data_IF_261650131482
#
_entry.id   IF_261650131482
#
_cell.length_a   1.000
_cell.length_b   1.000
_cell.length_c   1.000
_cell.angle_alpha   90.00
_cell.angle_beta   90.00
_cell.angle_gamma   90.00
#
_symmetry.space_group_name_H-M   'P 1'
#
loop_
_entity.id
_entity.type
_entity.pdbx_description
1 polymer ?
#
# COMPACT_ATOMS: atom_id res chain seq x y z
N UNK A 1 -8.65 24.10 -2.00
CA UNK A 1 -8.12 22.93 -2.86
C UNK A 1 -8.19 21.73 -2.80
N UNK A 2 -7.76 20.94 -3.83
CA UNK A 2 -8.42 19.17 -3.82
C UNK A 2 -7.17 19.16 -2.85
N UNK A 3 -7.31 18.39 -1.82
CA UNK A 3 -6.18 17.41 -1.36
C UNK A 3 -5.65 16.24 -1.84
N UNK A 4 -6.13 16.27 -3.05
CA UNK A 4 -6.33 14.46 -3.39
C UNK A 4 -4.73 14.47 -3.86
N UNK A 5 -3.97 15.48 -4.01
CA UNK A 5 -3.02 15.08 -5.15
C UNK A 5 -1.68 14.04 -4.57
N UNK A 6 -1.27 12.97 -5.41
CA UNK A 6 -0.70 11.78 -4.66
C UNK A 6 0.66 12.76 -3.53
N UNK A 7 1.22 13.87 -4.11
CA UNK A 7 2.24 14.58 -3.90
C UNK A 7 2.03 15.13 -2.79
N UNK A 8 0.53 15.56 -2.13
CA UNK A 8 0.23 16.27 -1.04
C UNK A 8 0.35 14.85 0.17
N UNK A 9 -0.37 13.78 -0.42
CA UNK A 9 -0.60 12.59 0.72
C UNK A 9 0.88 12.03 1.30
N UNK A 10 2.04 12.37 -0.04
CA UNK A 10 3.41 12.11 0.61
C UNK A 10 4.23 12.70 1.32
N UNK A 11 3.51 14.30 1.37
CA UNK A 11 3.93 15.30 2.13
C UNK A 11 3.15 15.02 3.68
N UNK A 12 2.38 15.07 3.19
CA UNK A 12 2.06 14.55 4.94
C UNK A 12 2.14 13.21 5.71
N UNK A 13 2.86 12.50 5.16
CA UNK A 13 3.11 11.19 5.53
C UNK A 13 5.11 11.28 5.65
N UNK A 14 5.09 12.33 5.32
CA UNK A 14 6.82 12.21 5.62
C UNK A 14 6.80 13.22 6.65
N UNK A 15 5.85 14.50 6.59
CA UNK A 15 5.38 14.90 8.09
C UNK A 15 5.13 14.38 9.47
N UNK A 16 4.78 12.89 9.51
CA UNK A 16 4.09 12.02 10.22
C UNK A 16 5.46 11.39 10.14
N UNK A 17 6.47 11.21 9.21
CA UNK A 17 7.82 10.42 9.88
C UNK A 17 9.15 11.77 11.08
N UNK A 18 8.71 12.66 10.12
CA UNK A 18 9.22 14.17 10.72
C UNK A 18 8.98 14.10 12.27
N UNK A 19 8.20 14.18 12.80
CA UNK A 19 6.96 14.67 13.89
C UNK A 19 7.34 13.24 14.94
N UNK A 20 7.97 12.09 14.78
CA UNK A 20 7.51 10.98 15.19
C UNK A 20 9.73 10.62 15.50
N UNK A 21 10.22 11.20 14.71
CA UNK A 21 11.83 10.94 14.12
C UNK A 21 12.21 9.11 13.97
N UNK A 22 11.10 8.83 13.39
CA UNK A 22 11.35 7.46 12.85
C UNK A 22 12.38 6.89 11.86
N UNK A 23 13.42 7.52 11.29
CA UNK A 23 14.59 7.87 10.75
C UNK A 23 15.72 7.29 11.86
N UNK A 24 15.35 7.59 12.81
CA UNK A 24 16.49 8.06 14.33
C UNK A 24 16.17 6.89 15.47
N UNK A 25 14.74 6.29 15.07
CA UNK A 25 14.20 5.53 16.25
C UNK A 25 13.70 4.38 15.83
N UNK A 26 14.16 3.58 14.44
CA UNK A 26 14.19 2.41 14.00
C UNK A 26 12.64 2.07 13.10
N UNK A 27 11.80 3.40 13.30
CA UNK A 27 10.60 3.63 12.74
C UNK A 27 10.69 3.46 11.09
N UNK A 28 12.00 3.56 10.68
CA UNK A 28 12.25 3.58 8.97
C UNK A 28 13.08 1.79 8.39
N UNK A 29 13.30 1.16 9.61
CA UNK A 29 13.77 -0.15 9.00
C UNK A 29 12.85 -1.16 8.10
N UNK A 30 13.21 -1.73 7.58
CA UNK A 30 12.39 -2.49 6.00
C UNK A 30 11.84 -3.75 7.16
N UNK A 31 12.44 -4.00 7.54
CA UNK A 31 11.86 -5.01 8.67
C UNK A 31 10.51 -4.91 9.84
N UNK A 32 10.91 -3.75 10.09
CA UNK A 32 9.81 -3.64 11.07
C UNK A 32 8.42 -2.78 9.99
N UNK A 33 9.12 -2.16 9.32
CA UNK A 33 7.89 -1.45 8.15
C UNK A 33 7.04 -2.97 7.89
N UNK A 34 7.64 -4.32 7.40
CA UNK A 34 6.96 -5.15 7.16
C UNK A 34 6.16 -5.96 8.26
N UNK A 35 6.66 -6.13 9.13
CA UNK A 35 6.07 -6.22 10.37
C UNK A 35 4.28 -6.05 10.33
N UNK A 36 4.48 -3.79 10.29
CA UNK A 36 3.45 -3.23 10.95
C UNK A 36 2.83 -3.55 9.46
N UNK A 37 2.98 -3.85 8.36
CA UNK A 37 2.23 -3.83 7.15
C UNK A 37 1.22 -5.28 7.38
N UNK A 38 1.92 -6.21 7.90
CA UNK A 38 1.39 -7.81 7.93
C UNK A 38 0.29 -7.68 9.31
N UNK A 39 0.25 -6.60 10.39
CA UNK A 39 -0.28 -6.78 11.08
C UNK A 39 -1.72 -5.81 10.58
N UNK A 40 -1.53 -4.91 9.84
CA UNK A 40 -2.76 -4.18 8.54
C UNK A 40 -3.90 -5.33 8.02
N UNK A 41 -2.54 -6.23 7.47
CA UNK A 41 -3.33 -7.28 6.45
C UNK A 41 -4.32 -8.41 7.61
N UNK A 42 -3.58 -8.58 8.40
CA UNK A 42 -4.23 -9.41 9.53
C UNK A 42 -5.67 -8.48 9.84
N UNK A 43 -5.95 -7.00 10.03
CA UNK A 43 -7.32 -6.07 10.37
C UNK A 43 -7.95 -6.04 9.07
N UNK A 44 -7.11 -6.19 7.73
CA UNK A 44 -8.54 -6.53 6.73
C UNK A 44 -9.08 -7.83 6.75
N UNK A 45 -8.09 -9.30 7.23
CA UNK A 45 -8.48 -10.44 6.94
C UNK A 45 -9.89 -10.38 8.06
N UNK A 46 -9.82 -9.68 9.19
CA UNK A 46 -10.47 -9.57 10.22
C UNK A 46 -12.14 -8.70 9.98
N UNK A 47 -11.98 -7.74 9.06
CA UNK A 47 -12.42 -7.39 8.13
C UNK A 47 -14.15 -8.13 7.13
N UNK A 48 -12.93 -9.04 6.47
CA UNK A 48 -13.52 -9.91 5.41
C UNK A 48 -13.78 -10.97 5.83
N UNK A 49 -13.26 -11.39 7.09
CA UNK A 49 -13.79 -12.88 7.33
C UNK A 49 -14.94 -13.00 8.59
N UNK A 50 -15.21 -11.36 9.44
CA UNK A 50 -15.76 -11.49 10.37
C UNK A 50 -17.22 -10.38 10.56
N UNK A 51 -17.20 -9.99 8.98
CA UNK A 51 -18.50 -9.09 8.64
C UNK A 51 -18.36 -7.94 9.53
N UNK A 52 -17.40 -6.93 9.32
CA UNK A 52 -17.06 -5.74 9.97
C UNK A 52 -17.63 -4.76 9.03
N UNK A 53 -17.84 -3.30 9.17
CA UNK A 53 -18.52 -2.64 8.35
C UNK A 53 -17.49 -2.33 6.98
N UNK A 54 -18.27 -1.82 6.16
CA UNK A 54 -17.15 -0.85 5.20
C UNK A 54 -16.37 0.03 5.42
N UNK A 55 -16.57 0.92 6.46
CA UNK A 55 -16.28 1.80 6.56
C UNK A 55 -14.86 1.11 7.34
N UNK A 56 -14.64 0.44 8.56
CA UNK A 56 -13.64 -0.32 8.80
C UNK A 56 -12.73 -0.81 8.19
N UNK A 57 -13.23 -1.28 6.82
CA UNK A 57 -12.42 -2.13 5.75
C UNK A 57 -11.27 -1.13 5.10
N UNK A 58 -12.56 0.51 4.90
CA UNK A 58 -11.67 1.57 4.13
C UNK A 58 -10.43 2.00 5.00
N UNK A 59 -10.60 2.28 6.25
CA UNK A 59 -9.80 2.35 7.71
C UNK A 59 -8.43 1.57 7.63
N UNK A 60 -8.64 0.35 7.57
CA UNK A 60 -7.17 -0.80 7.23
C UNK A 60 -6.41 -0.62 5.99
N UNK A 61 -7.39 -0.07 4.59
CA UNK A 61 -6.86 -0.17 3.76
C UNK A 61 -6.16 1.36 3.26
N UNK A 62 -6.56 2.00 4.43
CA UNK A 62 -6.44 3.76 4.20
C UNK A 62 -4.56 3.05 4.92
N UNK A 63 -4.63 2.69 6.26
CA UNK A 63 -3.49 2.37 7.07
C UNK A 63 -2.18 1.56 6.05
N UNK A 64 -2.76 0.98 5.68
CA UNK A 64 -1.66 -0.58 4.75
C UNK A 64 -1.17 0.79 3.77
N UNK A 65 -2.01 1.53 3.09
CA UNK A 65 -1.45 2.42 1.99
C UNK A 65 -0.59 3.53 2.59
N UNK A 66 -1.15 4.12 3.99
CA UNK A 66 0.25 5.16 4.58
C UNK A 66 1.59 4.12 5.05
N UNK A 67 1.45 2.92 5.11
CA UNK A 67 2.33 2.49 5.63
C UNK A 67 3.43 2.01 3.86
N UNK A 68 2.62 1.76 2.96
CA UNK A 68 3.42 1.97 2.01
C UNK A 68 3.90 3.12 1.45
N UNK A 69 3.22 4.02 1.55
CA UNK A 69 4.01 5.42 1.11
C UNK A 69 5.18 5.66 2.49
N UNK A 70 5.13 5.60 3.26
CA UNK A 70 6.55 5.82 4.50
C UNK A 70 7.00 4.69 4.30
N UNK A 71 6.96 3.29 3.26
CA UNK A 71 8.04 2.39 2.77
C UNK A 71 9.01 3.05 1.76
N UNK A 72 8.19 3.98 0.75
CA UNK A 72 8.91 4.27 -0.28
C UNK A 72 9.55 5.64 0.30
N UNK A 73 9.18 5.86 1.16
CA UNK A 73 9.86 7.03 2.17
C UNK A 73 11.12 6.65 2.81
N UNK A 74 10.76 5.73 3.40
CA UNK A 74 12.02 5.18 4.50
C UNK A 74 13.45 4.64 3.55
N UNK A 75 13.22 4.15 1.87
CA UNK A 75 13.65 3.22 1.51
C UNK A 75 13.80 4.13 0.01
N UNK A 76 14.27 5.57 -0.16
CA UNK A 76 14.11 6.67 -0.58
C UNK A 76 13.88 6.00 -2.65
N UNK A 77 12.87 5.22 -2.44
CA UNK A 77 12.35 5.37 -4.09
C UNK A 77 10.31 5.67 -4.77
N UNK A 78 10.74 6.22 -5.99
CA UNK A 78 9.23 6.85 -6.06
C UNK A 78 8.26 5.80 -6.53
N UNK A 79 7.14 5.61 -5.31
CA UNK A 79 6.65 5.10 -5.68
C UNK A 79 5.23 4.96 -6.88
N UNK A 80 4.89 6.74 -7.06
CA UNK A 80 4.33 7.11 -8.10
C UNK A 80 4.60 6.28 -9.53
N UNK A 81 6.12 6.84 -9.63
CA UNK A 81 6.64 6.04 -11.13
C UNK A 81 6.40 5.01 -10.85
N UNK A 82 6.79 4.32 -10.08
CA UNK A 82 6.67 2.31 -9.88
C UNK A 82 4.88 2.22 -10.04
N UNK A 83 4.24 2.70 -9.21
CA UNK A 83 2.61 2.49 -9.86
C UNK A 83 2.52 2.78 -11.62
N UNK A 84 2.84 3.45 -11.52
CA UNK A 84 2.23 4.15 -12.93
C UNK A 84 3.15 3.21 -14.12
N UNK A 85 4.16 2.58 -14.22
CA UNK A 85 5.06 1.41 -14.64
C UNK A 85 4.52 0.71 -14.64
N UNK A 86 4.31 -0.37 -13.46
CA UNK A 86 3.30 -1.14 -13.03
C UNK A 86 2.24 -1.12 -14.03
N UNK A 87 1.32 -0.26 -13.89
CA UNK A 87 -0.14 -0.13 -14.57
C UNK A 87 -0.10 -0.34 -15.72
N UNK A 88 0.82 0.33 -16.85
CA UNK A 88 1.38 0.44 -18.00
C UNK A 88 1.72 -1.21 -18.12
N UNK A 89 2.97 -1.70 -17.39
CA UNK A 89 2.52 -3.39 -18.07
C UNK A 89 1.98 -4.21 -17.68
N UNK A 90 0.71 -3.81 -16.63
CA UNK A 90 -0.38 -5.22 -16.40
C UNK A 90 -1.87 -4.86 -17.03
N UNK A 91 -2.09 -3.51 -17.83
CA UNK A 91 -3.03 -3.34 -18.65
C UNK A 91 -3.15 -4.18 -20.22
N UNK A 92 -1.69 -4.46 -20.43
CA UNK A 92 -1.64 -5.47 -21.36
C UNK A 92 -1.70 -6.43 -21.41
N UNK A 93 -2.04 -7.23 -20.27
CA UNK A 93 -1.63 -8.61 -19.88
C UNK A 93 -3.32 -9.17 -20.45
N UNK A 94 -3.49 -10.38 -20.90
CA UNK A 94 -4.32 -11.13 -21.51
C UNK A 94 -4.96 -11.37 -19.98
N UNK A 95 -6.14 -11.41 -20.07
CA UNK A 95 -7.34 -11.98 -18.70
C UNK A 95 -7.49 -13.40 -19.24
N UNK A 96 -7.16 -14.36 -17.77
CA UNK A 96 -7.57 -15.82 -18.02
C UNK A 96 -8.90 -16.41 -16.99
N UNK A 97 -9.61 -17.02 -17.38
CA UNK A 97 -11.08 -17.61 -16.28
C UNK A 97 -9.66 -18.94 -15.66
N UNK A 98 -9.52 -18.69 -14.07
CA UNK A 98 -9.02 -19.92 -13.32
C UNK A 98 -9.83 -20.17 -11.67
N UNK A 99 -10.35 -21.37 -11.90
CA UNK A 99 -11.21 -21.59 -10.62
C UNK A 99 -12.10 -20.86 -10.46
N UNK A 100 -13.20 -20.28 -11.30
CA UNK A 100 -14.15 -19.34 -11.39
C UNK A 100 -13.73 -17.93 -11.67
N UNK A 101 -12.54 -17.54 -10.98
CA UNK A 101 -12.47 -16.27 -11.19
C UNK A 101 -11.39 -15.87 -12.06
N UNK A 102 -11.23 -14.25 -12.88
CA UNK A 102 -10.65 -13.68 -13.76
C UNK A 102 -9.42 -14.03 -12.97
N UNK A 103 -8.16 -13.76 -13.90
CA UNK A 103 -6.84 -13.55 -13.09
C UNK A 103 -6.11 -12.94 -14.72
N UNK A 104 -5.62 -11.87 -14.18
CA UNK A 104 -4.60 -11.21 -15.04
C UNK A 104 -3.42 -11.38 -14.75
N UNK A 105 -2.53 -12.08 -15.16
CA UNK A 105 -0.98 -12.23 -15.27
C UNK A 105 -0.28 -12.21 -16.06
N UNK A 106 1.43 -12.71 -16.19
CA UNK A 106 2.45 -12.95 -17.06
C UNK A 106 1.85 -14.16 -17.33
N UNK A 107 1.25 -15.10 -18.48
CA UNK A 107 0.86 -16.33 -18.23
C UNK A 107 2.55 -16.63 -18.95
N UNK A 108 3.49 -17.18 -18.19
CA UNK A 108 4.49 -17.71 -18.78
C UNK A 108 4.44 -19.48 -19.48
N UNK A 109 4.72 -19.77 -20.22
CA UNK A 109 4.49 -20.90 -21.19
C UNK A 109 5.36 -22.25 -20.16
#
# INVERSE_FOLDING_TARGET
MSNDSYEHMLAEVQAFHDKHDFKNTGGEELMYRIALMAEELGEISACASKGKSVEELAEECADLLILLMGTAIAQNFDLNQAFWQKMHKIMKRESKMINGRIRVSEFRD
#
